data_IF_595627791139
#
_entry.id   IF_595627791139
#
_cell.length_a   1.000
_cell.length_b   1.000
_cell.length_c   1.000
_cell.angle_alpha   90.00
_cell.angle_beta   90.00
_cell.angle_gamma   90.00
#
_symmetry.space_group_name_H-M   'P 1'
#
loop_
_entity.id
_entity.type
_entity.pdbx_description
1 polymer ?
#
# COMPACT_ATOMS: atom_id res chain seq x y z
N UNK A 1 36.02 -14.71 -59.48
CA UNK A 1 36.07 -15.66 -58.40
C UNK A 1 34.67 -15.40 -57.58
N UNK A 2 34.12 -16.69 -57.26
CA UNK A 2 33.04 -17.46 -57.35
C UNK A 2 32.97 -17.74 -55.53
N UNK A 3 32.07 -17.29 -54.99
CA UNK A 3 31.56 -18.05 -53.60
C UNK A 3 30.14 -17.09 -52.80
N UNK A 4 29.08 -18.28 -53.91
CA UNK A 4 27.85 -17.69 -53.03
C UNK A 4 27.74 -18.21 -51.89
N UNK A 5 26.66 -18.24 -50.80
CA UNK A 5 26.31 -18.46 -49.70
C UNK A 5 25.68 -20.01 -49.40
N UNK A 6 26.02 -20.59 -48.10
CA UNK A 6 25.74 -21.80 -47.42
C UNK A 6 24.22 -21.82 -46.27
N UNK A 7 23.38 -21.97 -47.17
CA UNK A 7 22.25 -22.26 -45.88
C UNK A 7 21.86 -23.39 -45.34
N UNK A 8 21.58 -23.86 -44.12
CA UNK A 8 21.05 -25.07 -43.79
C UNK A 8 21.09 -25.75 -42.76
N UNK A 9 20.94 -26.07 -41.46
CA UNK A 9 19.94 -26.63 -40.79
C UNK A 9 19.93 -26.65 -39.38
N UNK A 10 18.10 -27.13 -39.76
CA UNK A 10 17.66 -27.10 -38.38
C UNK A 10 18.28 -28.23 -38.02
N UNK A 11 18.22 -28.83 -36.41
CA UNK A 11 17.81 -30.18 -36.04
C UNK A 11 17.14 -29.85 -34.61
N UNK A 12 15.79 -29.99 -35.12
CA UNK A 12 15.00 -30.52 -33.79
C UNK A 12 14.90 -32.08 -33.45
N UNK A 13 15.18 -32.87 -32.56
CA UNK A 13 14.34 -33.94 -31.75
C UNK A 13 15.12 -34.02 -30.28
N UNK A 14 13.68 -34.20 -29.61
CA UNK A 14 13.45 -34.61 -28.46
C UNK A 14 15.00 -34.99 -27.41
N UNK A 15 14.77 -35.26 -26.07
CA UNK A 15 15.11 -36.01 -25.14
C UNK A 15 15.78 -35.55 -24.03
N UNK A 16 15.28 -35.34 -22.77
CA UNK A 16 15.74 -35.72 -21.47
C UNK A 16 17.17 -35.78 -21.21
N UNK A 17 17.70 -34.67 -20.39
CA UNK A 17 19.02 -34.88 -19.56
C UNK A 17 19.44 -33.41 -18.82
N UNK A 18 18.75 -32.63 -18.04
CA UNK A 18 19.32 -31.71 -17.40
C UNK A 18 20.40 -31.99 -16.43
N UNK A 19 21.55 -31.90 -17.24
CA UNK A 19 22.87 -32.30 -16.68
C UNK A 19 23.27 -30.83 -15.78
N UNK A 20 23.89 -31.20 -14.41
CA UNK A 20 24.59 -30.64 -13.77
C UNK A 20 25.71 -29.61 -13.56
N UNK A 21 25.78 -29.21 -15.06
CA UNK A 21 26.96 -29.00 -15.81
C UNK A 21 26.67 -27.04 -15.68
N UNK A 22 25.52 -26.31 -15.05
CA UNK A 22 25.74 -25.11 -14.84
C UNK A 22 25.94 -24.08 -13.78
N UNK A 23 26.84 -25.23 -13.21
CA UNK A 23 27.32 -24.21 -11.73
C UNK A 23 28.12 -23.64 -11.60
N UNK A 24 28.84 -22.13 -11.12
CA UNK A 24 30.18 -21.69 -11.71
C UNK A 24 30.88 -22.04 -9.88
N UNK A 25 32.35 -21.92 -10.69
CA UNK A 25 33.00 -22.75 -9.63
C UNK A 25 33.04 -21.76 -8.07
N UNK A 26 32.71 -20.98 -7.76
CA UNK A 26 32.02 -20.11 -6.77
C UNK A 26 31.37 -20.67 -5.99
N UNK A 27 29.83 -21.17 -6.24
CA UNK A 27 29.16 -21.68 -6.01
C UNK A 27 29.27 -23.06 -5.10
N UNK A 28 29.99 -23.93 -5.79
CA UNK A 28 30.74 -25.42 -6.01
C UNK A 28 31.09 -25.26 -4.61
N UNK A 29 32.33 -23.94 -4.31
CA UNK A 29 32.76 -24.40 -3.37
C UNK A 29 32.13 -23.55 -1.67
N UNK A 30 31.43 -22.67 -1.88
CA UNK A 30 30.55 -22.89 -1.11
C UNK A 30 29.67 -24.14 -0.15
N UNK A 31 29.07 -24.88 -1.25
CA UNK A 31 28.44 -26.04 -1.30
C UNK A 31 29.45 -27.12 -0.08
N UNK A 32 30.29 -27.45 -0.79
CA UNK A 32 31.54 -28.03 0.02
C UNK A 32 31.72 -27.92 0.96
N UNK A 33 31.99 -26.39 1.74
CA UNK A 33 32.63 -26.00 3.26
C UNK A 33 31.44 -26.40 3.94
N UNK A 34 29.94 -26.22 3.55
CA UNK A 34 28.94 -26.01 5.01
C UNK A 34 28.46 -27.74 5.41
N UNK A 35 28.92 -28.82 4.29
CA UNK A 35 28.53 -30.24 5.12
C UNK A 35 29.14 -31.06 5.80
N UNK A 36 30.41 -30.68 6.70
CA UNK A 36 31.10 -31.35 7.41
C UNK A 36 32.19 -30.61 8.51
N UNK A 37 30.97 -29.71 9.11
CA UNK A 37 31.53 -29.53 10.76
C UNK A 37 30.05 -29.91 11.61
N UNK A 38 29.94 -30.88 12.46
CA UNK A 38 30.02 -31.68 13.65
C UNK A 38 30.01 -32.84 13.80
N UNK A 39 31.36 -33.59 13.61
CA UNK A 39 31.40 -34.69 14.23
C UNK A 39 32.72 -35.37 15.09
N UNK A 40 32.47 -35.41 16.18
CA UNK A 40 33.07 -35.64 17.57
C UNK A 40 33.75 -36.95 17.12
N UNK A 41 34.94 -36.99 17.59
CA UNK A 41 35.82 -38.46 17.77
C UNK A 41 35.62 -39.24 18.87
N UNK A 42 34.89 -40.31 18.76
CA UNK A 42 34.37 -41.12 20.56
C UNK A 42 35.54 -42.01 20.45
N UNK A 43 36.52 -42.45 21.94
CA UNK A 43 37.16 -43.69 21.55
C UNK A 43 36.34 -44.51 21.78
N UNK A 44 37.15 -46.09 21.18
CA UNK A 44 35.84 -47.06 21.72
C UNK A 44 36.83 -47.89 22.95
N UNK A 45 35.69 -48.31 23.69
CA UNK A 45 35.98 -48.95 25.31
C UNK A 45 34.80 -50.01 25.21
N UNK A 46 35.22 -51.18 25.93
CA UNK A 46 35.04 -52.70 25.05
C UNK A 46 33.38 -52.62 25.92
N UNK A 47 32.32 -53.34 25.39
CA UNK A 47 31.07 -53.81 25.26
C UNK A 47 30.86 -54.18 26.72
N UNK A 48 29.50 -53.70 27.32
CA UNK A 48 29.00 -54.51 28.34
C UNK A 48 27.46 -54.46 28.16
N UNK A 49 26.45 -55.23 28.86
CA UNK A 49 25.21 -56.02 28.38
C UNK A 49 24.10 -54.86 28.50
N UNK A 50 23.20 -55.14 27.93
CA UNK A 50 21.70 -54.64 27.95
C UNK A 50 20.93 -54.55 28.86
N UNK A 51 20.70 -53.96 29.41
CA UNK A 51 18.61 -54.51 30.18
C UNK A 51 17.97 -53.81 28.80
N UNK A 52 16.92 -54.02 28.81
CA UNK A 52 15.36 -53.67 28.81
C UNK A 52 14.93 -52.41 28.74
N UNK A 53 14.33 -52.05 27.52
CA UNK A 53 13.42 -51.10 27.11
C UNK A 53 12.88 -50.27 28.14
N UNK A 54 13.01 -49.26 28.80
CA UNK A 54 12.16 -47.95 29.03
C UNK A 54 11.43 -47.02 28.03
N UNK A 55 10.35 -47.57 27.71
CA UNK A 55 9.36 -46.58 27.06
C UNK A 55 9.89 -45.04 27.32
N UNK A 56 10.22 -44.20 26.49
CA UNK A 56 10.03 -43.10 27.20
C UNK A 56 8.99 -41.58 27.60
N UNK A 57 8.61 -42.10 28.61
CA UNK A 57 7.25 -41.44 29.46
C UNK A 57 7.96 -39.84 29.32
N UNK A 58 7.49 -38.72 28.44
CA UNK A 58 7.80 -37.30 28.38
C UNK A 58 6.89 -37.10 29.32
N UNK A 59 7.82 -36.64 30.39
CA UNK A 59 7.78 -36.30 31.78
C UNK A 59 7.04 -34.84 31.62
N UNK A 60 5.65 -35.52 32.05
CA UNK A 60 4.46 -34.33 32.66
C UNK A 60 5.23 -33.42 33.36
N UNK A 61 5.28 -32.54 33.50
CA UNK A 61 5.27 -31.41 34.21
C UNK A 61 3.94 -30.85 34.91
N UNK A 62 3.30 -32.16 35.60
CA UNK A 62 1.76 -31.52 36.57
C UNK A 62 2.28 -30.65 37.41
N UNK A 63 2.49 -29.12 37.41
CA UNK A 63 2.26 -28.19 37.74
C UNK A 63 0.71 -27.60 37.09
N UNK A 64 -0.02 -27.13 37.69
CA UNK A 64 -1.39 -26.55 37.90
C UNK A 64 -1.43 -25.63 36.88
N UNK A 65 -1.55 -25.84 35.73
CA UNK A 65 -1.69 -25.05 34.26
C UNK A 65 -2.37 -24.03 34.94
N UNK A 66 -2.06 -22.81 35.18
CA UNK A 66 -3.09 -21.86 35.32
C UNK A 66 -3.92 -21.09 33.94
N UNK A 67 -4.95 -21.48 33.85
CA UNK A 67 -6.10 -21.15 32.87
C UNK A 67 -5.74 -19.56 32.12
N UNK A 68 -5.96 -19.47 31.54
CA UNK A 68 -5.72 -17.99 30.67
C UNK A 68 -7.32 -17.91 29.62
N UNK A 69 -7.74 -16.74 29.78
CA UNK A 69 -8.77 -16.66 28.79
C UNK A 69 -7.92 -16.52 26.87
N UNK A 70 -8.56 -17.17 26.00
CA UNK A 70 -8.06 -17.57 24.65
C UNK A 70 -8.90 -16.58 24.05
N UNK A 71 -8.69 -15.08 23.75
CA UNK A 71 -8.67 -14.65 22.76
C UNK A 71 -8.22 -14.11 21.10
N UNK A 72 -9.23 -13.79 20.33
CA UNK A 72 -8.87 -13.91 19.14
C UNK A 72 -9.42 -12.19 18.63
N UNK A 73 -8.37 -11.73 17.96
CA UNK A 73 -9.10 -10.40 17.59
C UNK A 73 -8.57 -9.74 15.82
N UNK A 74 -9.48 -9.94 15.07
CA UNK A 74 -9.21 -9.36 14.21
C UNK A 74 -9.19 -8.43 13.68
N UNK A 75 -8.02 -7.63 13.13
CA UNK A 75 -7.65 -5.82 13.06
C UNK A 75 -7.74 -5.68 11.65
N UNK A 76 -8.89 -5.80 11.13
CA UNK A 76 -9.62 -5.07 10.10
C UNK A 76 -8.93 -3.40 9.61
N UNK A 77 -8.52 -3.49 8.28
CA UNK A 77 -7.62 -2.58 8.47
C UNK A 77 -8.02 -2.57 6.46
N UNK A 78 -8.29 -0.75 6.63
CA UNK A 78 -8.55 -0.42 5.12
C UNK A 78 -7.29 0.20 4.34
N UNK A 79 -6.42 -0.59 3.35
CA UNK A 79 -5.60 0.32 2.99
C UNK A 79 -5.75 1.69 2.07
N UNK A 80 -4.04 2.46 1.82
CA UNK A 80 -4.27 3.63 1.50
C UNK A 80 -4.96 3.40 -0.20
N UNK A 81 -5.89 4.30 -0.61
CA UNK A 81 -6.33 4.25 -2.26
C UNK A 81 -5.78 5.38 -2.63
N UNK A 82 -5.11 6.54 -2.08
CA UNK A 82 -4.67 7.50 -2.64
C UNK A 82 -3.11 7.10 -2.30
N UNK A 83 -2.17 7.99 -3.38
CA UNK A 83 -0.62 8.14 -2.57
C UNK A 83 -0.88 9.37 -1.79
N UNK A 84 0.58 8.89 -0.95
CA UNK A 84 0.71 9.71 -0.25
C UNK A 84 1.07 11.34 -0.45
N UNK A 85 0.51 12.29 0.18
CA UNK A 85 1.33 13.52 -0.09
C UNK A 85 2.64 13.79 -0.03
N UNK A 86 3.55 14.42 -1.16
CA UNK A 86 4.70 14.95 -1.24
C UNK A 86 4.86 15.36 -0.28
N UNK A 87 6.03 15.80 0.69
CA UNK A 87 6.50 16.47 1.52
C UNK A 87 7.34 17.83 0.72
N UNK A 88 7.19 19.10 1.10
CA UNK A 88 8.12 20.29 0.56
C UNK A 88 9.31 20.32 0.18
N UNK A 89 10.06 19.33 0.78
CA UNK A 89 11.56 19.16 0.35
C UNK A 89 11.38 17.99 -0.67
N UNK A 90 10.69 17.08 -0.92
CA UNK A 90 10.68 16.04 -2.01
C UNK A 90 10.08 16.64 -3.46
N UNK A 91 8.66 17.56 -2.91
CA UNK A 91 8.01 18.53 -4.22
C UNK A 91 9.24 19.17 -4.59
N UNK A 92 10.41 20.25 -4.42
CA UNK A 92 11.09 21.14 -4.61
C UNK A 92 12.11 19.97 -5.43
N UNK A 93 12.54 19.09 -4.37
CA UNK A 93 13.78 17.67 -5.13
C UNK A 93 13.07 17.54 -6.45
N UNK A 94 11.86 17.41 -6.72
CA UNK A 94 11.21 16.48 -7.69
C UNK A 94 11.14 17.01 -9.54
N UNK A 95 11.33 18.98 -9.23
CA UNK A 95 11.35 19.57 -9.78
C UNK A 95 12.57 19.90 -10.20
N UNK A 96 13.54 20.07 -9.34
CA UNK A 96 15.04 20.13 -9.49
C UNK A 96 15.48 19.00 -10.55
N UNK A 97 15.16 17.63 -9.88
CA UNK A 97 15.24 16.88 -10.97
C UNK A 97 15.07 16.64 -12.59
N UNK A 98 13.63 16.97 -12.49
CA UNK A 98 13.17 17.27 -13.66
C UNK A 98 13.58 18.37 -14.57
N UNK A 99 14.52 19.30 -14.04
CA UNK A 99 14.85 20.43 -14.76
C UNK A 99 16.07 19.71 -15.54
N UNK A 100 17.23 19.36 -14.55
CA UNK A 100 18.16 18.57 -14.24
C UNK A 100 18.05 17.63 -15.83
N UNK A 101 17.02 16.94 -15.53
CA UNK A 101 16.87 16.24 -16.99
C UNK A 101 16.46 16.54 -18.27
N UNK A 102 16.12 18.00 -18.11
CA UNK A 102 16.19 18.38 -19.68
C UNK A 102 16.87 19.14 -19.78
N UNK A 103 18.08 19.23 -19.35
CA UNK A 103 19.52 19.24 -19.57
C UNK A 103 20.22 18.36 -20.08
N UNK A 104 19.85 17.71 -19.49
CA UNK A 104 21.16 15.80 -19.95
C UNK A 104 20.16 15.19 -21.35
N UNK A 105 19.25 14.95 -20.98
CA UNK A 105 17.93 14.36 -22.11
C UNK A 105 18.35 14.98 -23.74
N UNK A 106 18.37 14.39 -24.23
CA UNK A 106 18.05 14.24 -25.82
C UNK A 106 16.80 15.20 -25.75
N UNK A 107 16.88 15.97 -26.94
CA UNK A 107 15.77 16.86 -27.26
C UNK A 107 14.78 16.42 -28.15
N UNK A 108 13.30 16.75 -27.49
CA UNK A 108 12.42 16.03 -28.36
C UNK A 108 12.02 15.85 -29.69
N UNK A 109 11.96 14.85 -29.98
CA UNK A 109 12.10 14.77 -31.49
C UNK A 109 10.88 14.79 -32.28
N UNK A 110 10.60 16.27 -32.39
CA UNK A 110 8.48 16.12 -32.76
C UNK A 110 8.25 16.03 -33.95
N UNK A 111 9.29 15.69 -35.14
CA UNK A 111 8.70 15.04 -36.26
C UNK A 111 8.62 13.39 -36.20
N UNK A 112 8.57 12.69 -35.09
CA UNK A 112 8.40 11.34 -34.60
C UNK A 112 6.77 11.07 -34.69
N UNK A 113 6.24 12.52 -33.88
CA UNK A 113 5.01 12.61 -32.91
C UNK A 113 4.11 13.50 -33.97
N UNK A 114 4.49 14.46 -34.42
CA UNK A 114 3.77 15.58 -35.10
C UNK A 114 4.11 15.31 -36.67
N UNK A 115 2.89 15.14 -37.74
CA UNK A 115 3.48 15.51 -39.04
C UNK A 115 3.21 16.70 -39.33
N UNK A 116 4.57 17.59 -40.80
CA UNK A 116 4.31 18.77 -40.67
C UNK A 116 3.35 19.23 -41.33
N UNK A 117 2.58 20.50 -40.88
CA UNK A 117 1.20 20.73 -41.93
C UNK A 117 0.00 20.10 -40.88
N UNK A 118 0.42 19.44 -40.05
CA UNK A 118 -1.15 18.83 -38.96
C UNK A 118 -1.23 20.17 -38.49
N UNK A 119 -3.08 20.24 -37.80
CA UNK A 119 -3.57 20.95 -36.69
C UNK A 119 -2.51 20.75 -35.65
N UNK A 120 -1.98 20.11 -35.14
CA UNK A 120 -1.43 19.48 -33.81
C UNK A 120 -0.13 19.36 -33.69
N UNK A 121 0.72 20.10 -35.54
CA UNK A 121 1.79 20.20 -35.16
C UNK A 121 1.55 21.92 -35.42
N UNK A 122 0.71 22.79 -35.72
CA UNK A 122 0.16 23.80 -35.75
C UNK A 122 0.43 24.22 -34.12
N UNK A 123 -0.33 23.82 -33.36
CA UNK A 123 -0.75 23.78 -31.98
C UNK A 123 0.31 23.58 -31.10
N UNK A 124 1.46 22.86 -31.55
CA UNK A 124 2.73 22.40 -30.34
C UNK A 124 3.40 23.90 -30.68
N UNK A 125 3.28 23.97 -31.98
CA UNK A 125 4.27 25.17 -32.37
C UNK A 125 4.01 26.41 -31.91
N UNK A 126 2.96 26.40 -31.79
CA UNK A 126 2.09 27.87 -30.73
C UNK A 126 2.42 27.71 -29.61
N UNK A 127 2.37 26.58 -28.89
CA UNK A 127 2.28 26.72 -27.35
C UNK A 127 3.94 26.18 -27.03
N UNK A 128 4.89 26.10 -27.97
CA UNK A 128 6.12 25.63 -27.35
C UNK A 128 6.87 27.07 -27.41
N UNK A 129 6.59 28.39 -28.28
CA UNK A 129 6.61 29.69 -27.72
C UNK A 129 6.56 30.88 -26.28
N UNK A 130 4.85 29.78 -26.08
CA UNK A 130 5.32 30.40 -24.73
C UNK A 130 5.94 29.52 -23.01
N UNK A 131 5.90 28.15 -23.10
CA UNK A 131 6.99 27.42 -22.45
C UNK A 131 8.13 27.25 -22.57
N UNK A 132 8.79 27.66 -23.79
CA UNK A 132 10.22 27.36 -24.19
C UNK A 132 10.49 26.02 -23.82
N UNK A 133 10.15 24.70 -23.50
CA UNK A 133 10.46 23.61 -23.46
C UNK A 133 9.17 22.73 -23.50
N UNK A 134 9.73 21.14 -23.79
CA UNK A 134 8.58 20.36 -24.57
C UNK A 134 7.84 19.78 -22.75
N UNK A 135 8.38 19.90 -22.13
CA UNK A 135 8.18 19.59 -20.64
C UNK A 135 6.94 20.73 -20.62
N UNK A 136 5.58 20.16 -19.24
CA UNK A 136 4.60 20.85 -19.09
C UNK A 136 4.75 21.20 -17.87
N UNK A 137 5.61 20.62 -17.12
CA UNK A 137 5.31 20.58 -15.49
C UNK A 137 6.51 21.25 -14.38
N UNK A 138 7.49 22.04 -15.72
CA UNK A 138 9.05 22.56 -15.01
C UNK A 138 9.32 24.13 -14.82
N UNK A 139 8.03 24.45 -15.75
CA UNK A 139 7.56 26.04 -15.46
C UNK A 139 8.14 26.45 -16.76
N UNK A 140 8.59 27.25 -16.87
CA UNK A 140 9.53 28.51 -17.93
C UNK A 140 10.91 28.46 -17.36
N UNK A 141 11.82 26.74 -18.58
CA UNK A 141 12.78 26.70 -18.50
C UNK A 141 13.40 26.68 -19.63
N UNK A 142 14.55 26.66 -19.98
CA UNK A 142 15.34 26.33 -21.52
C UNK A 142 17.09 26.14 -21.18
N UNK A 143 17.09 25.00 -21.22
CA UNK A 143 18.51 24.21 -21.04
C UNK A 143 19.70 24.57 -22.00
N UNK A 144 18.97 25.13 -23.08
CA UNK A 144 19.63 25.49 -24.31
C UNK A 144 19.84 27.00 -24.74
N UNK A 145 19.32 27.52 -23.61
CA UNK A 145 18.98 29.31 -23.87
C UNK A 145 20.67 29.91 -23.03
N UNK A 146 20.90 31.25 -23.53
CA UNK A 146 21.98 32.21 -22.29
C UNK A 146 21.34 32.09 -20.84
N UNK A 147 19.95 31.65 -20.45
CA UNK A 147 19.67 31.70 -19.26
C UNK A 147 19.49 30.12 -18.83
N UNK A 148 20.42 29.31 -19.10
CA UNK A 148 20.12 28.64 -19.31
C UNK A 148 20.82 27.13 -17.51
N UNK A 149 21.48 28.49 -17.28
CA UNK A 149 21.60 28.07 -15.51
C UNK A 149 21.17 27.85 -14.84
N UNK A 150 19.79 29.00 -15.16
CA UNK A 150 19.05 29.64 -13.88
C UNK A 150 17.49 28.29 -14.13
N UNK A 151 18.27 27.06 -13.83
CA UNK A 151 17.58 25.99 -13.43
C UNK A 151 17.03 25.69 -11.75
N UNK A 152 17.39 26.31 -10.81
CA UNK A 152 16.90 26.43 -10.17
C UNK A 152 16.19 27.32 -9.59
N UNK A 153 15.16 27.59 -8.75
CA UNK A 153 13.58 28.01 -8.33
C UNK A 153 13.89 28.98 -6.53
N UNK A 154 13.28 29.92 -6.34
CA UNK A 154 13.38 30.61 -5.92
C UNK A 154 12.33 30.09 -4.65
N UNK A 155 12.91 30.27 -3.53
CA UNK A 155 11.88 29.84 -1.84
C UNK A 155 10.44 30.56 -2.44
N UNK A 156 9.56 30.07 -2.44
CA UNK A 156 8.36 30.54 -2.59
C UNK A 156 7.13 30.24 -3.85
N UNK A 157 8.38 29.92 -5.03
CA UNK A 157 7.89 29.56 -6.26
C UNK A 157 6.44 28.54 -6.09
N UNK A 158 5.64 28.48 -6.55
CA UNK A 158 4.26 27.63 -6.99
C UNK A 158 4.58 26.43 -7.97
N UNK A 159 5.17 26.62 -9.02
CA UNK A 159 5.58 25.49 -9.74
C UNK A 159 5.85 24.01 -9.30
N UNK A 160 6.79 24.22 -8.47
CA UNK A 160 6.76 22.53 -7.63
C UNK A 160 5.70 22.10 -7.15
N UNK A 161 4.85 22.61 -7.01
CA UNK A 161 3.20 22.40 -6.35
C UNK A 161 1.98 21.47 -7.30
N UNK A 162 1.69 20.60 -6.35
CA UNK A 162 1.13 19.18 -7.83
C UNK A 162 -0.12 19.90 -8.34
N UNK A 163 -0.63 20.87 -7.31
CA UNK A 163 -2.11 21.96 -7.72
C UNK A 163 -1.40 22.59 -9.31
N UNK A 164 -0.54 23.32 -9.00
CA UNK A 164 -0.03 24.15 -9.90
C UNK A 164 0.16 23.43 -11.90
N UNK A 165 1.05 22.42 -10.92
CA UNK A 165 0.93 21.24 -12.24
C UNK A 165 0.09 20.86 -13.23
N UNK A 166 -0.67 20.23 -12.09
CA UNK A 166 -2.42 20.10 -12.74
C UNK A 166 -2.55 20.99 -13.36
N UNK A 167 -2.78 22.15 -13.06
CA UNK A 167 -3.47 23.20 -13.76
C UNK A 167 -3.10 23.29 -15.15
N UNK A 168 -1.41 23.26 -14.95
CA UNK A 168 -0.80 23.71 -16.48
C UNK A 168 -0.78 22.41 -17.47
N UNK A 169 -1.32 20.83 -16.72
CA UNK A 169 -1.24 20.24 -17.61
C UNK A 169 -2.95 20.14 -17.92
N UNK A 170 -3.70 20.70 -17.63
CA UNK A 170 -5.38 20.71 -17.89
C UNK A 170 -5.11 21.97 -18.66
N UNK A 171 -4.61 23.31 -18.66
CA UNK A 171 -4.73 23.93 -19.79
C UNK A 171 -3.68 23.96 -21.24
N UNK A 172 -2.59 23.21 -21.02
CA UNK A 172 -2.07 22.52 -22.26
C UNK A 172 -3.42 21.52 -23.19
N UNK A 173 -4.31 20.99 -22.30
CA UNK A 173 -4.97 20.03 -23.16
C UNK A 173 -6.30 20.94 -23.34
N UNK A 174 -6.59 21.74 -22.78
CA UNK A 174 -7.81 22.44 -23.48
C UNK A 174 -7.26 23.67 -24.48
N UNK A 175 -6.07 23.35 -24.90
CA UNK A 175 -5.71 24.04 -26.21
C UNK A 175 -4.77 25.49 -25.14
N UNK A 176 -4.95 26.17 -24.50
CA UNK A 176 -4.22 27.01 -23.57
C UNK A 176 -2.92 27.39 -23.91
N UNK A 177 -2.56 28.36 -23.42
CA UNK A 177 -1.34 28.73 -23.39
C UNK A 177 -1.25 28.12 -21.39
N UNK A 178 0.11 27.42 -21.24
CA UNK A 178 0.37 26.89 -19.49
C UNK A 178 0.95 28.25 -18.60
N UNK A 179 1.40 29.36 -19.68
CA UNK A 179 2.08 30.80 -18.81
C UNK A 179 0.96 31.58 -19.28
N UNK A 180 0.46 32.35 -18.27
CA UNK A 180 -0.04 33.91 -19.30
C UNK A 180 0.82 34.75 -19.73
N UNK A 181 0.87 34.49 -21.09
CA UNK A 181 1.72 35.17 -21.34
C UNK A 181 1.53 36.87 -21.42
N UNK A 182 2.37 37.48 -20.36
CA UNK A 182 1.80 39.13 -20.45
C UNK A 182 2.09 39.28 -22.04
N UNK A 183 0.90 40.23 -22.52
CA UNK A 183 0.86 40.73 -23.71
C UNK A 183 1.64 41.13 -23.98
N UNK A 184 2.75 40.59 -25.20
CA UNK A 184 3.99 41.73 -25.54
C UNK A 184 3.26 43.01 -26.35
N UNK A 185 3.88 44.16 -25.79
CA UNK A 185 3.72 45.30 -26.36
C UNK A 185 4.27 45.06 -27.90
N UNK A 186 3.61 44.38 -29.30
CA UNK A 186 4.06 44.84 -30.15
C UNK A 186 4.19 46.01 -30.99
N UNK A 187 5.29 46.57 -30.72
CA UNK A 187 6.08 47.60 -31.41
C UNK A 187 7.03 47.06 -32.75
N UNK A 188 7.55 46.07 -32.68
CA UNK A 188 8.93 45.89 -33.18
C UNK A 188 8.80 44.28 -33.88
N UNK A 189 7.79 43.89 -34.60
CA UNK A 189 7.92 43.20 -35.84
C UNK A 189 7.69 43.85 -37.10
N UNK A 190 8.01 43.96 -37.93
CA UNK A 190 7.49 44.78 -38.63
C UNK A 190 7.95 43.04 -40.27
N UNK A 191 7.27 42.44 -40.95
CA UNK A 191 7.48 41.62 -41.92
C UNK A 191 7.13 40.06 -41.37
N UNK A 192 5.46 39.84 -41.89
CA UNK A 192 5.06 38.69 -42.43
C UNK A 192 3.70 38.65 -42.60
N UNK A 193 3.48 39.21 -43.18
CA UNK A 193 1.74 39.41 -43.87
C UNK A 193 1.61 37.75 -44.48
N UNK A 194 1.04 37.08 -43.86
CA UNK A 194 0.30 36.30 -44.74
C UNK A 194 -1.02 36.10 -44.00
N UNK A 195 -1.69 36.63 -45.50
CA UNK A 195 -2.93 36.76 -45.93
C UNK A 195 -3.90 35.24 -45.42
N UNK A 196 -4.82 35.78 -44.70
CA UNK A 196 -5.56 34.31 -44.34
C UNK A 196 -6.33 34.99 -42.98
N UNK A 197 -7.76 34.86 -42.95
CA UNK A 197 -8.47 35.82 -41.76
C UNK A 197 -7.77 34.77 -40.58
N UNK A 198 -7.19 35.12 -39.77
CA UNK A 198 -7.13 34.38 -38.14
C UNK A 198 -8.33 34.72 -37.50
N UNK A 199 -8.82 35.95 -37.72
CA UNK A 199 -10.09 36.16 -36.93
C UNK A 199 -11.39 35.56 -36.77
N UNK A 200 -11.70 35.04 -38.04
CA UNK A 200 -12.81 33.98 -37.82
C UNK A 200 -12.26 32.56 -37.59
N UNK A 201 -11.50 31.93 -37.58
CA UNK A 201 -10.91 30.30 -37.01
C UNK A 201 -10.54 30.88 -35.86
N UNK A 202 -10.26 31.48 -35.00
CA UNK A 202 -9.97 32.20 -33.40
C UNK A 202 -11.70 31.54 -33.00
N UNK A 203 -12.66 32.32 -33.59
CA UNK A 203 -13.87 32.36 -33.05
C UNK A 203 -14.91 31.25 -32.93
N UNK A 204 -14.34 30.12 -33.71
CA UNK A 204 -15.08 29.15 -34.29
C UNK A 204 -14.41 28.21 -33.10
N UNK A 205 -12.96 27.99 -33.08
CA UNK A 205 -12.28 27.49 -32.45
C UNK A 205 -12.43 27.42 -30.51
N UNK A 206 -12.80 28.66 -30.30
CA UNK A 206 -13.09 29.36 -28.75
C UNK A 206 -14.25 28.02 -28.26
N UNK A 207 -15.57 27.18 -29.39
CA UNK A 207 -16.81 27.13 -29.09
C UNK A 207 -16.55 25.72 -29.16
N UNK A 208 -15.70 25.18 -29.26
CA UNK A 208 -15.17 23.52 -29.08
C UNK A 208 -14.34 23.56 -27.51
N UNK A 209 -14.30 24.21 -26.79
CA UNK A 209 -13.17 23.94 -25.23
C UNK A 209 -14.13 22.74 -24.79
N UNK A 210 -13.54 21.63 -25.23
CA UNK A 210 -13.80 20.44 -24.65
C UNK A 210 -13.61 20.72 -22.79
N UNK A 211 -14.69 20.65 -22.46
CA UNK A 211 -14.52 21.17 -20.63
C UNK A 211 -13.93 19.95 -20.12
N UNK A 212 -12.28 19.69 -20.10
CA UNK A 212 -11.40 18.68 -19.51
C UNK A 212 -12.29 18.25 -18.19
N UNK A 213 -12.81 16.90 -18.01
CA UNK A 213 -13.04 16.69 -16.40
C UNK A 213 -12.08 16.95 -15.37
N UNK A 214 -11.42 17.58 -14.63
CA UNK A 214 -10.65 17.42 -13.63
C UNK A 214 -10.91 16.34 -12.69
N UNK A 215 -9.80 15.90 -12.23
CA UNK A 215 -9.75 14.82 -11.05
C UNK A 215 -10.61 15.71 -9.60
N UNK A 216 -10.70 14.24 -9.30
CA UNK A 216 -11.83 14.44 -7.79
C UNK A 216 -10.29 15.00 -7.22
N UNK A 217 -11.41 15.78 -6.09
CA UNK A 217 -10.50 16.51 -4.66
C UNK A 217 -9.88 14.91 -3.67
N UNK A 218 -9.13 15.47 -3.44
CA UNK A 218 -8.10 13.99 -2.37
C UNK A 218 -8.58 14.37 -0.98
N UNK A 219 -9.48 15.48 -0.45
CA UNK A 219 -10.00 15.46 0.52
C UNK A 219 -11.75 15.19 0.00
N UNK A 220 -12.37 14.14 0.79
CA UNK A 220 -13.41 13.90 0.22
C UNK A 220 -14.63 14.45 1.62
N UNK A 221 -15.82 14.66 1.53
CA UNK A 221 -17.04 14.98 2.13
C UNK A 221 -16.18 14.84 3.39
N UNK A 222 -16.48 13.60 3.62
CA UNK A 222 -16.33 12.71 5.09
C UNK A 222 -15.05 13.39 5.93
N UNK A 223 -13.88 14.05 5.17
CA UNK A 223 -12.82 14.28 5.51
C UNK A 223 -13.14 16.08 6.44
N UNK A 224 -14.06 16.53 5.87
CA UNK A 224 -14.49 18.19 6.04
C UNK A 224 -15.39 17.70 7.36
N UNK A 225 -16.37 16.72 7.38
CA UNK A 225 -17.07 16.74 8.03
C UNK A 225 -16.90 15.62 9.27
N UNK A 226 -15.75 15.26 9.27
CA UNK A 226 -14.75 14.32 10.21
C UNK A 226 -15.50 13.23 10.85
N UNK A 227 -16.14 12.56 9.88
CA UNK A 227 -17.29 11.24 10.01
C UNK A 227 -16.51 10.06 10.14
N UNK A 228 -16.14 9.54 11.51
CA UNK A 228 -15.60 8.51 11.72
C UNK A 228 -16.00 6.96 11.30
N UNK A 229 -16.97 7.34 10.94
CA UNK A 229 -17.82 5.62 10.45
C UNK A 229 -17.68 5.92 9.07
N UNK A 230 -16.86 6.89 8.26
CA UNK A 230 -16.89 6.57 6.78
C UNK A 230 -15.70 6.13 6.59
N UNK A 231 -15.97 5.20 5.64
CA UNK A 231 -14.51 4.56 5.12
C UNK A 231 -13.81 5.53 4.26
N UNK A 232 -14.99 6.58 3.25
CA UNK A 232 -14.35 7.78 2.21
C UNK A 232 -13.37 8.81 3.34
N UNK A 233 -13.44 9.03 3.94
CA UNK A 233 -12.13 9.85 5.28
C UNK A 233 -10.54 8.98 4.54
N UNK A 234 -9.78 10.18 4.63
CA UNK A 234 -8.56 9.63 4.78
C UNK A 234 -7.52 8.67 3.77
N UNK A 235 -8.37 8.58 2.83
CA UNK A 235 -7.92 8.00 1.77
C UNK A 235 -6.50 7.83 1.16
N UNK A 236 -5.65 8.39 1.59
CA UNK A 236 -4.24 8.42 1.81
C UNK A 236 -3.41 7.87 3.32
N UNK A 237 -4.02 7.29 3.94
CA UNK A 237 -3.88 6.57 5.22
C UNK A 237 -4.66 5.35 5.39
N UNK A 238 -4.31 4.60 6.08
CA UNK A 238 -4.93 3.13 6.21
C UNK A 238 -5.91 3.35 7.65
N UNK A 239 -6.84 3.46 7.60
CA UNK A 239 -7.77 3.23 8.96
C UNK A 239 -7.73 1.58 9.17
N UNK A 240 -8.64 1.81 11.02
CA UNK A 240 -8.16 0.37 11.25
C UNK A 240 -9.77 0.13 11.58
N UNK A 241 -10.28 -0.27 12.23
CA UNK A 241 -11.85 -0.83 12.38
C UNK A 241 -11.36 -1.22 13.99
N UNK A 242 -12.48 -0.53 14.64
CA UNK A 242 -12.15 -0.07 16.33
C UNK A 242 -13.85 -0.64 16.57
N UNK A 243 -14.12 -1.30 17.39
CA UNK A 243 -15.37 -1.13 17.95
C UNK A 243 -15.47 -0.68 19.73
N UNK A 244 -16.42 -0.29 20.14
CA UNK A 244 -16.68 0.45 21.89
C UNK A 244 -17.50 -1.12 22.56
N UNK A 245 -17.04 -1.65 23.31
CA UNK A 245 -17.39 -2.51 24.03
C UNK A 245 -18.43 -2.29 25.43
N UNK A 246 -19.31 -2.70 25.79
CA UNK A 246 -20.48 -2.85 26.40
C UNK A 246 -19.95 -1.81 28.19
N UNK A 247 -18.59 -2.17 28.46
CA UNK A 247 -17.96 -1.34 29.47
C UNK A 247 -18.04 0.28 28.51
N UNK A 248 -17.49 0.34 27.69
CA UNK A 248 -17.50 1.61 26.97
C UNK A 248 -15.88 1.99 26.60
N UNK A 249 -15.25 0.78 26.55
CA UNK A 249 -13.58 0.79 25.88
C UNK A 249 -13.78 0.32 24.63
N UNK A 250 -12.86 1.23 24.28
CA UNK A 250 -12.39 0.96 22.59
C UNK A 250 -11.27 -0.25 22.56
N UNK A 251 -11.85 -0.91 21.34
CA UNK A 251 -10.61 -2.23 21.19
C UNK A 251 -10.57 -2.58 20.15
N UNK A 252 -10.04 -3.73 19.19
CA UNK A 252 -10.22 -4.28 17.77
C UNK A 252 -11.75 -5.18 18.82
N UNK A 253 -12.54 -5.60 17.58
CA UNK A 253 -13.61 -6.45 17.66
C UNK A 253 -12.67 -8.03 18.29
N UNK A 254 -12.85 -8.61 19.16
CA UNK A 254 -12.33 -9.81 19.79
C UNK A 254 -13.64 -10.95 20.36
N UNK A 255 -13.01 -12.17 20.17
CA UNK A 255 -13.93 -13.60 20.85
C UNK A 255 -13.08 -14.21 21.62
N UNK A 256 -13.89 -15.12 22.04
CA UNK A 256 -12.82 -16.60 22.23
C UNK A 256 -12.58 -17.51 21.22
N UNK A 257 -11.59 -18.18 21.33
CA UNK A 257 -11.64 -19.41 21.00
C UNK A 257 -12.69 -20.29 20.74
N UNK A 258 -13.35 -20.98 19.77
CA UNK A 258 -14.32 -21.78 20.28
C UNK A 258 -14.00 -23.57 19.60
N UNK A 259 -14.41 -23.87 20.14
CA UNK A 259 -13.72 -25.54 19.90
C UNK A 259 -12.62 -25.93 19.45
N UNK A 260 -12.21 -26.17 17.80
CA UNK A 260 -11.51 -26.91 17.61
C UNK A 260 -10.88 -26.11 16.07
N UNK A 261 -11.37 -24.74 16.37
CA UNK A 261 -11.28 -23.75 14.78
C UNK A 261 -9.95 -23.30 14.92
N UNK A 262 -9.07 -23.38 13.62
CA UNK A 262 -7.65 -22.38 13.78
C UNK A 262 -8.43 -20.64 14.04
N UNK A 263 -7.06 -20.13 14.44
CA UNK A 263 -7.02 -18.48 14.83
C UNK A 263 -7.58 -18.23 13.32
N UNK A 264 -7.20 -18.20 12.05
CA UNK A 264 -7.94 -18.11 11.05
C UNK A 264 -9.47 -17.97 10.59
N UNK A 265 -10.21 -18.88 11.35
CA UNK A 265 -11.58 -19.50 10.96
C UNK A 265 -12.21 -18.76 12.11
N UNK A 266 -11.53 -18.44 12.80
CA UNK A 266 -11.83 -17.76 14.13
C UNK A 266 -11.83 -15.83 13.74
N UNK A 267 -10.75 -15.65 13.21
CA UNK A 267 -10.93 -14.01 12.55
C UNK A 267 -12.01 -14.27 11.74
N UNK A 268 -12.44 -15.03 10.57
CA UNK A 268 -13.52 -15.14 9.53
C UNK A 268 -14.67 -14.60 10.50
N UNK A 269 -15.17 -15.83 11.36
CA UNK A 269 -16.36 -15.66 12.16
C UNK A 269 -16.43 -14.47 13.02
N UNK A 270 -15.34 -13.87 13.30
CA UNK A 270 -15.33 -12.85 14.54
C UNK A 270 -15.83 -11.61 13.59
N UNK A 271 -15.45 -11.39 12.94
CA UNK A 271 -15.80 -10.07 11.75
C UNK A 271 -17.37 -10.25 11.33
N UNK A 272 -17.74 -11.51 10.92
CA UNK A 272 -19.01 -12.23 10.80
C UNK A 272 -19.52 -11.31 11.81
N UNK A 273 -19.47 -11.77 13.01
CA UNK A 273 -20.16 -11.71 13.91
C UNK A 273 -20.27 -10.51 14.58
N UNK A 274 -19.18 -9.30 14.78
CA UNK A 274 -19.45 -8.16 15.57
C UNK A 274 -19.80 -6.71 14.27
N UNK A 275 -19.58 -7.25 12.96
CA UNK A 275 -19.51 -6.37 11.97
C UNK A 275 -20.58 -6.79 10.82
N UNK A 276 -21.08 -7.97 10.95
CA UNK A 276 -22.48 -8.19 9.57
C UNK A 276 -21.26 -8.87 8.96
N UNK A 277 -22.80 -9.50 7.95
CA UNK A 277 -21.85 -10.12 6.91
C UNK A 277 -21.60 -8.90 5.30
N UNK A 278 -21.82 -7.78 5.47
CA UNK A 278 -21.65 -6.63 4.67
C UNK A 278 -20.54 -6.00 4.45
N UNK A 279 -19.70 -6.85 4.58
CA UNK A 279 -18.16 -6.35 4.48
C UNK A 279 -17.09 -7.51 3.88
N UNK A 280 -16.54 -7.11 2.67
CA UNK A 280 -15.62 -7.98 1.55
C UNK A 280 -14.11 -7.89 2.31
N UNK A 281 -14.22 -9.20 3.00
CA UNK A 281 -12.89 -9.21 3.80
C UNK A 281 -11.61 -10.31 3.91
N UNK A 282 -11.10 -10.05 3.47
CA UNK A 282 -9.49 -11.20 3.50
C UNK A 282 -8.58 -11.29 4.53
N UNK A 283 -8.79 -12.23 5.19
CA UNK A 283 -7.57 -12.25 6.46
C UNK A 283 -6.77 -13.02 5.52
N UNK A 284 -5.63 -12.32 6.18
CA UNK A 284 -4.11 -12.20 5.24
C UNK A 284 -3.51 -13.42 5.77
N UNK A 285 -3.70 -14.19 6.55
CA UNK A 285 -2.82 -15.27 7.12
C UNK A 285 -3.05 -16.16 8.31
N UNK A 286 -2.18 -17.35 8.33
CA UNK A 286 -3.09 -18.11 9.53
C UNK A 286 -2.14 -17.79 11.27
N UNK A 287 -0.99 -16.81 10.74
CA UNK A 287 -0.15 -16.40 11.99
C UNK A 287 -0.83 -15.10 12.49
N UNK A 288 -0.71 -15.18 13.94
CA UNK A 288 -0.85 -13.78 14.26
C UNK A 288 0.27 -12.83 14.30
N UNK A 289 -0.66 -11.64 14.21
CA UNK A 289 0.55 -10.46 14.15
C UNK A 289 0.90 -9.86 15.31
N UNK A 290 0.37 -9.90 16.43
CA UNK A 290 0.75 -9.69 17.83
C UNK A 290 -0.01 -9.94 18.55
N UNK A 291 0.20 -9.81 20.08
CA UNK A 291 -0.68 -10.18 21.13
C UNK A 291 -0.57 -9.18 22.23
N UNK A 292 -2.03 -9.51 22.82
CA UNK A 292 -1.75 -8.65 24.01
C UNK A 292 -1.81 -9.51 25.44
N UNK A 293 -1.62 -9.04 26.60
CA UNK A 293 -1.76 -10.05 28.00
C UNK A 293 -2.01 -9.01 28.72
N UNK A 294 -3.54 -9.51 29.67
CA UNK A 294 -3.94 -8.96 30.93
C UNK A 294 -3.89 -10.31 32.08
N UNK A 295 -3.28 -9.86 33.23
CA UNK A 295 -3.55 -10.80 34.26
C UNK A 295 -4.77 -10.08 35.29
N UNK A 296 -5.56 -10.99 35.68
CA UNK A 296 -6.43 -10.14 36.59
C UNK A 296 -5.87 -9.87 37.85
N UNK A 297 -6.49 -8.62 38.57
CA UNK A 297 -6.37 -9.39 39.97
C UNK A 297 -6.62 -9.92 40.60
N UNK A 298 -7.53 -10.54 40.45
CA UNK A 298 -8.45 -11.95 41.06
C UNK A 298 -8.77 -12.59 39.95
N UNK A 299 -9.00 -14.37 40.09
CA UNK A 299 -9.19 -14.93 39.13
C UNK A 299 -10.56 -14.87 39.18
N UNK A 300 -11.22 -15.03 37.97
CA UNK A 300 -12.33 -14.78 37.26
C UNK A 300 -13.13 -15.74 36.99
N UNK A 301 -13.99 -16.43 37.58
CA UNK A 301 -14.70 -17.90 36.82
C UNK A 301 -15.40 -17.37 35.31
N UNK A 302 -15.27 -17.79 34.67
CA UNK A 302 -16.42 -17.52 33.41
C UNK A 302 -16.71 -18.79 32.94
N UNK A 303 -17.85 -19.00 32.09
CA UNK A 303 -18.66 -20.29 32.04
C UNK A 303 -18.86 -19.45 30.38
N UNK A 304 -18.44 -20.61 29.47
CA UNK A 304 -18.55 -20.15 28.31
C UNK A 304 -18.92 -22.13 27.55
N UNK A 305 -19.21 -21.81 26.92
CA UNK A 305 -19.74 -22.99 25.73
C UNK A 305 -18.39 -23.41 25.15
N UNK A 306 -17.96 -24.62 24.94
CA UNK A 306 -16.43 -25.42 24.35
C UNK A 306 -16.95 -25.69 23.16
N UNK A 307 -18.34 -25.53 22.52
CA UNK A 307 -18.54 -25.79 21.07
C UNK A 307 -19.64 -24.81 20.81
N UNK A 308 -19.70 -24.28 19.59
CA UNK A 308 -21.17 -23.24 19.39
C UNK A 308 -21.91 -24.18 18.39
N UNK A 309 -21.73 -25.58 18.09
CA UNK A 309 -22.93 -26.07 17.01
C UNK A 309 -24.24 -26.14 17.43
N UNK A 310 -24.97 -25.80 15.84
CA UNK A 310 -26.33 -25.80 16.25
C UNK A 310 -26.94 -26.79 16.81
N UNK A 311 -26.25 -28.18 16.69
CA UNK A 311 -27.21 -29.49 17.21
C UNK A 311 -26.63 -30.49 18.06
N UNK A 312 -25.94 -29.83 19.04
CA UNK A 312 -25.99 -30.42 19.96
C UNK A 312 -25.87 -29.28 21.30
N UNK A 313 -26.25 -29.61 22.69
CA UNK A 313 -26.58 -28.83 23.61
C UNK A 313 -25.18 -28.57 24.17
N UNK A 314 -24.48 -27.46 23.89
CA UNK A 314 -23.03 -26.83 24.06
C UNK A 314 -23.02 -27.18 26.26
N UNK A 315 -21.89 -28.34 26.04
CA UNK A 315 -21.85 -27.68 27.80
C UNK A 315 -20.87 -26.57 27.94
N UNK A 316 -21.46 -26.04 29.00
CA UNK A 316 -21.07 -25.11 29.62
C UNK A 316 -20.24 -25.53 30.77
N UNK A 317 -18.75 -25.26 30.37
CA UNK A 317 -17.53 -24.71 31.25
C UNK A 317 -17.45 -24.45 31.68
N UNK A 318 -17.30 -24.24 33.43
CA UNK A 318 -16.89 -23.15 34.16
C UNK A 318 -15.39 -23.44 34.72
N UNK A 319 -14.36 -22.37 34.78
CA UNK A 319 -13.62 -22.48 34.99
C UNK A 319 -12.65 -21.30 35.34
N UNK A 320 -12.19 -21.22 36.11
CA UNK A 320 -11.06 -20.22 36.82
C UNK A 320 -9.93 -19.75 36.21
N UNK A 321 -9.87 -18.44 35.48
CA UNK A 321 -9.37 -17.76 34.68
C UNK A 321 -8.30 -16.63 35.59
N UNK A 322 -6.91 -17.01 35.71
CA UNK A 322 -6.19 -15.59 35.80
C UNK A 322 -6.12 -14.35 35.11
N UNK A 323 -6.32 -14.76 33.51
CA UNK A 323 -6.13 -13.57 33.08
C UNK A 323 -6.55 -13.78 31.70
N UNK A 324 -6.30 -12.73 30.79
CA UNK A 324 -6.79 -13.18 28.97
C UNK A 324 -5.52 -12.70 27.89
N UNK A 325 -5.57 -13.54 26.83
CA UNK A 325 -4.11 -13.31 26.16
C UNK A 325 -4.96 -12.88 24.68
N UNK A 326 -5.09 -12.11 24.11
CA UNK A 326 -5.57 -11.73 22.93
C UNK A 326 -4.03 -11.91 21.94
N UNK A 327 -4.77 -13.08 20.57
CA UNK A 327 -3.79 -12.77 19.29
C UNK A 327 -4.77 -11.87 18.27
N UNK A 328 -3.87 -10.77 17.51
CA UNK A 328 -4.37 -10.43 17.02
C UNK A 328 -4.00 -10.92 15.34
N UNK A 329 -4.92 -10.89 14.90
CA UNK A 329 -4.82 -11.59 12.98
C UNK A 329 -5.34 -10.30 12.08
N UNK A 330 -4.43 -10.90 11.09
CA UNK A 330 -4.46 -9.15 9.88
C UNK A 330 -5.62 -9.46 9.09
N UNK A 331 -6.18 -8.64 8.94
CA UNK A 331 -7.83 -8.81 8.05
C UNK A 331 -7.73 -7.57 6.97
N UNK A 332 -8.16 -7.36 6.00
CA UNK A 332 -8.00 -6.72 5.33
C UNK A 332 -9.61 -6.31 5.12
N UNK A 333 -10.14 -5.22 4.66
CA UNK A 333 -11.43 -4.78 4.15
C UNK A 333 -11.27 -4.62 2.15
N UNK A 334 -11.90 -4.99 1.59
CA UNK A 334 -11.87 -4.83 -0.10
C UNK A 334 -12.68 -4.11 -0.53
N UNK A 335 -14.32 -4.01 -0.06
CA UNK A 335 -15.35 -3.74 -0.05
C UNK A 335 -16.46 -3.79 1.33
N UNK A 336 -17.57 -2.96 1.14
CA UNK A 336 -18.21 -2.95 1.92
C UNK A 336 -18.11 -1.63 3.38
N UNK A 337 -19.09 -1.96 4.15
CA UNK A 337 -19.03 -1.16 5.50
C UNK A 337 -19.60 -2.46 6.78
N UNK A 338 -19.01 -1.86 7.86
CA UNK A 338 -19.80 -2.33 9.22
C UNK A 338 -20.73 -1.80 9.52
N UNK A 339 -21.64 -3.37 10.41
CA UNK A 339 -22.99 -2.96 10.29
C UNK A 339 -22.93 -3.54 11.87
N UNK A 340 -23.65 -3.22 12.92
CA UNK A 340 -23.46 -3.75 14.61
C UNK A 340 -25.14 -4.10 14.91
N UNK A 341 -26.11 -3.59 13.82
CA UNK A 341 -27.27 -3.74 13.82
C UNK A 341 -27.87 -4.97 14.40
N UNK A 342 -26.86 -6.37 14.18
CA UNK A 342 -27.15 -7.92 14.07
C UNK A 342 -25.88 -8.52 15.20
N UNK A 343 -25.11 -7.56 15.49
CA UNK A 343 -23.70 -8.32 16.28
C UNK A 343 -24.10 -8.32 17.69
N UNK A 344 -23.79 -9.78 17.86
CA UNK A 344 -23.59 -10.87 19.39
C UNK A 344 -23.33 -10.64 20.15
N UNK A 345 -22.03 -9.54 19.89
CA UNK A 345 -21.25 -9.42 21.29
C UNK A 345 -21.42 -8.05 21.98
N UNK A 346 -23.05 -7.55 21.66
CA UNK A 346 -23.58 -6.07 22.51
C UNK A 346 -22.35 -5.02 22.19
N UNK A 347 -21.69 -4.71 21.18
CA UNK A 347 -21.04 -3.60 20.98
C UNK A 347 -22.01 -2.63 20.80
N UNK A 348 -21.50 -1.14 21.32
CA UNK A 348 -22.46 -0.12 20.81
C UNK A 348 -22.19 1.01 19.89
N UNK A 349 -20.88 1.03 19.66
CA UNK A 349 -20.61 1.96 18.32
C UNK A 349 -19.27 1.42 18.00
N UNK A 350 -19.05 1.55 16.17
CA UNK A 350 -17.73 1.52 15.54
C UNK A 350 -16.86 2.68 15.18
N UNK A 351 -16.05 2.89 14.93
CA UNK A 351 -15.44 3.74 14.42
C UNK A 351 -14.17 3.48 13.43
N UNK A 352 -13.80 3.96 11.98
CA UNK A 352 -12.53 3.94 11.45
C UNK A 352 -11.34 4.77 11.46
N UNK A 353 -10.57 4.36 12.46
CA UNK A 353 -9.42 4.90 12.81
C UNK A 353 -8.03 4.83 12.10
N UNK A 354 -7.51 5.81 12.05
CA UNK A 354 -5.88 6.02 11.66
C UNK A 354 -4.84 5.92 13.21
N UNK A 355 -3.72 5.13 12.78
CA UNK A 355 -3.00 4.92 13.83
C UNK A 355 -3.06 6.22 14.90
N UNK A 356 -2.53 7.37 14.25
CA UNK A 356 -2.45 8.36 15.39
C UNK A 356 -3.46 8.77 15.99
N UNK A 357 -4.93 8.38 15.54
CA UNK A 357 -6.19 8.77 16.39
C UNK A 357 -6.51 7.60 17.26
N UNK A 358 -5.84 6.36 16.91
CA UNK A 358 -6.28 5.22 17.77
C UNK A 358 -5.58 5.35 19.15
N UNK A 359 -4.50 6.05 19.05
CA UNK A 359 -3.47 6.33 20.17
C UNK A 359 -4.07 7.11 21.42
N UNK A 360 -5.15 8.01 20.94
CA UNK A 360 -5.92 8.42 22.12
C UNK A 360 -7.12 8.23 22.26
N UNK A 361 -7.59 7.49 21.57
CA UNK A 361 -9.15 6.58 21.92
C UNK A 361 -8.66 5.16 22.74
N UNK A 362 -7.74 4.57 22.64
CA UNK A 362 -7.54 3.21 23.55
C UNK A 362 -6.37 3.55 24.92
N UNK A 363 -6.65 2.04 25.90
CA UNK A 363 -6.00 2.72 27.59
C UNK A 363 -4.49 2.58 26.60
N UNK A 364 -3.66 3.26 27.36
CA UNK A 364 -2.18 3.33 27.78
C UNK A 364 -1.41 2.07 27.33
N UNK A 365 -1.98 1.28 28.32
CA UNK A 365 -1.66 -0.16 28.02
C UNK A 365 -1.90 -0.95 26.94
N UNK A 366 -2.95 -1.12 26.59
CA UNK A 366 -3.63 -1.92 25.35
C UNK A 366 -2.74 -1.18 24.08
N UNK A 367 -2.49 0.11 23.95
CA UNK A 367 -1.95 0.79 23.02
C UNK A 367 -0.03 0.60 23.02
N UNK A 368 0.48 0.14 23.99
CA UNK A 368 1.87 -0.42 24.23
C UNK A 368 1.88 -1.59 23.24
N UNK A 369 1.13 -2.60 23.66
CA UNK A 369 1.34 -3.61 22.90
C UNK A 369 0.88 -3.39 21.43
N UNK A 370 -0.12 -2.93 20.58
CA UNK A 370 -0.78 -2.56 19.33
C UNK A 370 0.27 -1.61 18.87
N UNK A 371 0.61 -0.74 19.51
CA UNK A 371 1.89 0.26 18.51
C UNK A 371 2.48 -0.13 17.37
N UNK A 372 3.19 -1.54 17.43
CA UNK A 372 4.14 -1.76 16.45
C UNK A 372 3.48 -2.47 15.29
N UNK A 373 2.24 -3.44 15.81
CA UNK A 373 1.41 -4.15 14.59
C UNK A 373 0.71 -2.95 13.51
N UNK A 374 0.30 -1.77 13.99
CA UNK A 374 -0.25 -1.07 12.92
C UNK A 374 0.67 -0.11 12.51
N UNK A 375 0.35 -0.01 10.98
CA UNK A 375 1.07 0.91 10.16
C UNK A 375 0.73 1.97 10.12
N UNK A 376 1.54 3.15 10.09
CA UNK A 376 1.45 4.76 10.22
C UNK A 376 0.54 4.96 8.50
N UNK A 377 0.89 4.05 7.11
CA UNK A 377 0.19 4.28 5.78
C UNK A 377 0.45 3.07 5.81
#
# INVERSE_FOLDING_TARGET
MSSAPKRIRQLAINGTALGRDTICRTCLIRISRQSRQFAAAAAVAPAAEEPAGQNGQSAQNKGLQKAYRLLIAPVVSRPPMLTRESTSFEKAYYLYQKRLNERLALPLTRYFYYKKGTPADVEWKRKIKSRQTAARDIGVYNAYGEFGWNDEVLLGDKTAEPDATRDALIRDAEGRDIVNAKPVDDKDVAGAVIAGDAAQGEATQKELQLQLERPASRVAKADNDNDTKSLSRKMDRILYLLVKNAEGRWRFPEDRMLGAESLYQAAERIIVQSAGINMNTWVVGNHPIGHFQYNYPSPKTTKFQRQRTPESPAEEVEQEEQGEKVFFMKARILAGQADLAKNIYGDSEYQWLAKEEIESQVTPQYWSYIRNMLTER
#
